data_IF_264118203116
#
_entry.id   IF_264118203116
#
_cell.length_a   1.000
_cell.length_b   1.000
_cell.length_c   1.000
_cell.angle_alpha   90.00
_cell.angle_beta   90.00
_cell.angle_gamma   90.00
#
_symmetry.space_group_name_H-M   'P 1'
#
loop_
_entity.id
_entity.type
_entity.pdbx_description
1 polymer ?
#
# COMPACT_ATOMS: atom_id res chain seq x y z
N UNK A 1 6.52 59.92 15.51
CA UNK A 1 5.18 59.15 15.38
C UNK A 1 5.74 58.29 15.03
N UNK A 2 6.10 57.21 15.20
CA UNK A 2 6.53 55.83 15.04
C UNK A 2 5.53 54.83 14.49
N UNK A 3 5.60 54.57 13.14
CA UNK A 3 4.79 53.26 12.53
C UNK A 3 5.78 52.44 12.33
N UNK A 4 5.72 51.31 13.11
CA UNK A 4 6.16 50.08 13.08
C UNK A 4 5.40 49.34 12.07
N UNK A 5 5.69 48.87 10.78
CA UNK A 5 5.12 48.31 10.13
C UNK A 5 5.47 46.71 10.35
N UNK A 6 4.86 45.96 11.26
CA UNK A 6 5.49 44.66 11.17
C UNK A 6 4.85 43.60 10.22
N UNK A 7 6.11 43.68 9.45
CA UNK A 7 6.13 42.60 8.06
C UNK A 7 6.57 41.01 8.72
N UNK A 8 5.52 40.57 9.18
CA UNK A 8 5.56 39.21 9.35
C UNK A 8 5.93 38.18 8.38
N UNK A 9 7.33 38.08 7.65
CA UNK A 9 7.49 37.06 6.89
C UNK A 9 7.47 35.66 7.81
N UNK A 10 6.06 35.15 7.45
CA UNK A 10 6.19 33.70 7.07
C UNK A 10 6.62 32.97 6.17
N UNK A 11 8.05 32.37 6.70
CA UNK A 11 8.65 31.74 5.81
C UNK A 11 8.03 30.57 5.77
N UNK A 12 6.90 30.50 4.38
CA UNK A 12 6.56 29.17 4.10
C UNK A 12 7.90 28.35 4.06
N UNK A 13 8.05 27.28 4.67
CA UNK A 13 8.92 25.96 4.16
C UNK A 13 8.47 24.79 3.03
N UNK A 14 9.22 25.24 1.83
CA UNK A 14 8.41 24.53 0.84
C UNK A 14 9.16 23.42 1.47
N UNK A 15 8.53 22.70 2.34
CA UNK A 15 9.11 21.13 2.58
C UNK A 15 8.34 20.31 0.75
N UNK A 16 9.76 20.04 -0.33
CA UNK A 16 9.83 19.86 -1.45
C UNK A 16 9.17 18.28 -1.37
N UNK A 17 8.05 18.03 -0.78
CA UNK A 17 7.31 16.92 -1.08
C UNK A 17 7.13 16.35 -2.13
N UNK A 18 7.37 15.49 -3.26
CA UNK A 18 6.58 15.18 -4.17
C UNK A 18 5.15 14.79 -3.85
N UNK A 19 4.18 15.60 -3.64
CA UNK A 19 2.86 15.44 -3.78
C UNK A 19 2.21 14.45 -4.69
N UNK A 20 1.66 13.60 -4.48
CA UNK A 20 1.14 12.66 -5.40
C UNK A 20 -0.25 13.86 -6.34
N UNK A 21 -0.30 13.15 -7.73
CA UNK A 21 -1.11 13.92 -8.41
C UNK A 21 -2.30 13.77 -7.54
N UNK A 22 -3.34 14.90 -7.56
CA UNK A 22 -4.81 15.28 -7.28
C UNK A 22 -5.56 13.54 -7.85
N UNK A 23 -5.94 13.24 -6.05
CA UNK A 23 -6.83 12.04 -6.29
C UNK A 23 -6.03 11.06 -6.17
N UNK A 24 -4.64 11.11 -5.47
CA UNK A 24 -3.89 9.45 -5.81
C UNK A 24 -3.48 9.61 -3.99
N UNK A 25 -3.58 8.42 -3.47
CA UNK A 25 -3.17 8.25 -1.94
C UNK A 25 -1.96 8.67 -1.92
N UNK A 26 -1.37 9.69 -0.38
CA UNK A 26 -0.47 9.93 -0.67
C UNK A 26 0.72 8.66 0.54
N UNK A 27 1.54 8.63 0.12
CA UNK A 27 2.34 7.77 0.78
C UNK A 27 2.72 8.54 2.39
N UNK A 28 3.05 7.11 3.27
CA UNK A 28 2.91 8.00 4.92
C UNK A 28 4.58 8.69 4.82
N UNK A 29 4.56 9.51 5.65
CA UNK A 29 6.26 10.39 6.05
C UNK A 29 6.98 9.14 6.59
N UNK A 30 8.11 9.19 6.19
CA UNK A 30 9.21 9.76 5.14
C UNK A 30 8.95 9.67 3.71
N UNK A 31 7.80 8.45 3.11
CA UNK A 31 7.80 8.30 2.08
C UNK A 31 7.24 9.57 0.71
N UNK A 32 7.64 9.07 -0.34
CA UNK A 32 7.00 10.18 -1.52
C UNK A 32 6.38 9.05 -2.39
N UNK A 33 5.30 9.29 -3.39
CA UNK A 33 5.20 8.90 -4.22
C UNK A 33 5.58 8.97 -5.52
N UNK A 34 6.06 7.81 -5.84
CA UNK A 34 6.99 7.71 -7.22
C UNK A 34 5.90 6.87 -8.47
N UNK A 35 4.91 6.39 -8.71
CA UNK A 35 4.47 5.71 -9.53
C UNK A 35 3.03 4.82 -8.81
N UNK A 36 2.18 4.31 -9.85
CA UNK A 36 0.49 3.86 -9.42
C UNK A 36 -0.08 3.35 -10.67
N UNK A 37 -0.81 2.37 -10.47
CA UNK A 37 -1.65 2.12 -11.66
C UNK A 37 -3.13 2.87 -11.72
N UNK A 38 -3.41 2.39 -13.05
CA UNK A 38 -4.38 3.76 -13.86
C UNK A 38 -5.69 3.97 -12.47
N UNK A 39 -5.83 3.31 -11.90
CA UNK A 39 -6.72 3.35 -10.36
C UNK A 39 -6.06 4.02 -9.32
N UNK A 40 -5.36 3.38 -9.29
CA UNK A 40 -4.10 4.13 -8.05
C UNK A 40 -4.31 3.36 -6.81
N UNK A 41 -5.10 1.53 -6.94
CA UNK A 41 -5.52 0.83 -6.17
C UNK A 41 -3.86 0.05 -5.86
N UNK A 42 -3.02 -0.11 -6.63
CA UNK A 42 -1.81 -0.12 -6.34
C UNK A 42 -0.76 1.32 -6.56
N UNK A 43 0.18 1.16 -5.69
CA UNK A 43 0.84 2.44 -5.56
C UNK A 43 2.56 2.14 -4.96
N UNK A 44 3.64 2.75 -5.51
CA UNK A 44 4.94 2.52 -5.15
C UNK A 44 5.20 4.45 -4.29
N UNK A 45 6.15 3.30 -3.29
CA UNK A 45 6.18 4.30 -2.02
C UNK A 45 7.99 4.15 -1.96
N UNK A 46 8.52 5.21 -2.01
CA UNK A 46 9.52 5.22 -1.44
C UNK A 46 10.65 6.63 -0.31
N UNK A 47 11.54 5.85 0.34
CA UNK A 47 12.13 6.47 1.49
C UNK A 47 13.01 7.54 0.96
N UNK A 48 13.42 8.69 0.46
CA UNK A 48 14.24 9.43 -0.56
C UNK A 48 15.71 9.42 0.29
N UNK A 49 15.16 9.40 1.85
CA UNK A 49 16.26 9.38 2.51
C UNK A 49 17.44 8.09 2.50
N UNK A 50 16.54 6.93 2.37
CA UNK A 50 16.97 5.64 2.45
C UNK A 50 17.64 5.31 4.01
N UNK A 51 16.59 5.60 4.86
CA UNK A 51 16.45 5.55 6.12
C UNK A 51 15.89 4.23 7.09
N UNK A 52 14.65 3.81 6.20
CA UNK A 52 13.71 3.32 6.32
C UNK A 52 14.35 1.35 6.32
N UNK A 53 13.91 0.71 7.38
CA UNK A 53 14.71 -0.53 7.00
C UNK A 53 13.51 -1.21 6.44
N UNK A 54 13.85 -2.62 5.42
CA UNK A 54 12.85 -2.96 4.21
C UNK A 54 11.98 -4.20 5.11
N UNK A 55 12.11 -4.48 6.07
CA UNK A 55 11.52 -4.92 6.91
C UNK A 55 10.31 -4.01 7.29
N UNK A 56 10.36 -2.63 7.59
CA UNK A 56 9.39 -1.76 7.91
C UNK A 56 8.57 -1.39 6.56
N UNK A 57 8.96 -1.24 5.50
CA UNK A 57 8.44 -0.47 4.16
C UNK A 57 7.18 -0.42 4.53
N UNK A 58 6.09 -1.41 5.14
CA UNK A 58 4.90 -1.14 5.17
C UNK A 58 4.55 0.37 5.46
N UNK A 59 5.29 0.38 6.60
CA UNK A 59 5.06 1.98 7.38
C UNK A 59 5.21 3.28 6.37
N UNK A 60 5.53 3.14 4.92
CA UNK A 60 5.60 4.15 4.16
C UNK A 60 4.15 4.06 3.29
N UNK A 61 3.32 2.64 3.00
CA UNK A 61 2.16 2.86 2.43
C UNK A 61 1.11 3.57 2.56
N UNK A 62 0.41 4.31 2.04
CA UNK A 62 -0.85 4.93 2.20
C UNK A 62 -1.48 4.68 3.56
N UNK A 63 -2.92 5.22 4.36
CA UNK A 63 -3.32 4.85 5.24
C UNK A 63 -4.48 4.25 4.20
N UNK A 64 -5.04 3.12 4.42
CA UNK A 64 -5.47 2.12 3.94
C UNK A 64 -4.87 0.90 3.25
N UNK A 65 -3.83 0.72 3.27
CA UNK A 65 -2.88 0.24 2.11
C UNK A 65 -2.05 -0.56 2.75
N UNK A 66 -1.92 -1.34 2.43
CA UNK A 66 -0.87 -2.79 2.77
C UNK A 66 0.39 -2.97 1.79
N UNK A 67 1.20 -3.65 2.17
CA UNK A 67 2.53 -4.31 1.14
C UNK A 67 1.97 -5.47 0.21
N UNK A 68 2.00 -5.02 -1.00
CA UNK A 68 1.49 -5.82 -1.89
C UNK A 68 1.42 -7.32 -2.02
N UNK A 69 0.66 -8.47 -1.96
CA UNK A 69 0.49 -10.03 -1.95
C UNK A 69 0.97 -9.75 -3.54
N UNK A 70 1.96 -11.03 -3.87
CA UNK A 70 2.32 -11.79 -5.07
C UNK A 70 0.90 -11.15 -6.11
N UNK A 71 -0.72 -11.56 -5.66
CA UNK A 71 -2.12 -11.96 -6.35
C UNK A 71 -2.58 -10.41 -6.44
N UNK A 72 -2.04 -9.88 -5.49
CA UNK A 72 -2.85 -8.70 -5.88
C UNK A 72 -1.84 -7.22 -6.79
N UNK A 73 -1.04 -7.66 -6.52
CA UNK A 73 0.16 -7.11 -7.49
C UNK A 73 -0.45 -7.66 -9.00
N UNK A 74 -0.68 -8.87 -9.22
CA UNK A 74 -0.61 -9.31 -10.59
C UNK A 74 -1.71 -9.56 -11.12
N UNK A 75 -2.91 -9.14 -9.98
CA UNK A 75 -4.17 -8.81 -10.51
C UNK A 75 -4.63 -7.31 -11.18
N UNK A 76 -3.48 -6.02 -10.31
CA UNK A 76 -3.96 -4.87 -10.26
C UNK A 76 -2.44 -4.38 -11.49
N UNK A 77 -1.84 -4.88 -11.73
CA UNK A 77 -0.62 -4.63 -12.97
C UNK A 77 -0.92 -4.36 -13.86
N UNK A 78 -2.51 -4.72 -14.37
CA UNK A 78 -2.99 -4.30 -15.79
C UNK A 78 -3.07 -2.68 -16.43
N UNK A 79 -2.13 -2.57 -17.55
CA UNK A 79 -2.64 -1.49 -17.84
C UNK A 79 -1.25 -0.02 -16.92
N UNK A 80 -0.78 -0.39 -16.35
CA UNK A 80 0.45 0.11 -15.92
C UNK A 80 2.20 0.56 -16.30
N UNK A 81 1.71 1.79 -17.13
CA UNK A 81 2.89 2.13 -17.99
C UNK A 81 3.86 2.35 -17.22
N UNK A 82 4.60 1.76 -18.10
CA UNK A 82 6.45 2.88 -17.22
C UNK A 82 7.78 1.17 -16.85
N UNK A 83 7.85 1.49 -16.33
CA UNK A 83 9.40 0.53 -15.84
C UNK A 83 9.92 0.67 -14.62
N UNK A 84 9.34 -0.07 -13.39
CA UNK A 84 10.11 -0.06 -12.29
C UNK A 84 11.79 0.45 -12.15
N UNK A 85 11.93 1.47 -11.06
CA UNK A 85 13.05 2.16 -11.35
C UNK A 85 14.44 0.95 -10.31
N UNK A 86 13.60 0.36 -9.43
CA UNK A 86 14.67 -0.44 -8.47
C UNK A 86 13.30 -1.70 -8.19
N UNK A 87 14.23 -2.43 -7.34
CA UNK A 87 13.01 -3.82 -6.58
C UNK A 87 12.04 -3.09 -5.94
N UNK A 88 11.23 -3.50 -6.47
CA UNK A 88 9.68 -3.25 -5.56
C UNK A 88 9.23 -4.28 -4.44
N UNK A 89 9.14 -4.07 -3.22
CA UNK A 89 8.72 -5.15 -1.79
C UNK A 89 7.60 -5.10 -1.58
N UNK A 90 6.94 -6.17 -1.40
CA UNK A 90 5.64 -6.52 -1.27
C UNK A 90 5.60 -6.72 -0.34
N UNK A 91 4.55 -7.80 0.66
CA UNK A 91 4.36 -9.22 1.41
C UNK A 91 5.70 -9.47 1.96
N UNK A 92 5.74 -9.46 3.17
CA UNK A 92 6.75 -10.20 4.03
C UNK A 92 6.10 -11.52 4.55
N UNK A 93 6.81 -12.86 4.10
CA UNK A 93 6.84 -13.78 4.52
C UNK A 93 7.28 -14.57 5.35
N UNK A 94 7.20 -16.05 6.12
CA UNK A 94 8.26 -16.27 6.80
C UNK A 94 8.72 -17.53 5.93
N UNK A 95 10.21 -18.35 5.82
CA UNK A 95 11.01 -18.46 4.74
C UNK A 95 10.33 -20.44 5.51
N UNK A 96 10.65 -21.59 4.60
CA UNK A 96 11.28 -22.47 5.08
C UNK A 96 12.37 -22.53 5.48
N UNK A 97 12.57 -22.81 6.96
CA UNK A 97 14.27 -23.21 6.67
C UNK A 97 15.26 -21.48 7.70
N UNK A 98 14.17 -20.51 7.69
CA UNK A 98 14.03 -19.41 8.77
C UNK A 98 14.49 -18.16 8.58
N UNK A 99 14.22 -17.11 8.95
CA UNK A 99 14.00 -15.76 8.32
C UNK A 99 12.83 -15.41 7.83
N UNK A 100 12.48 -14.54 7.32
CA UNK A 100 11.45 -14.04 6.43
C UNK A 100 11.97 -13.13 4.97
N UNK A 101 11.15 -13.11 3.85
CA UNK A 101 11.30 -12.57 2.31
C UNK A 101 10.21 -11.83 2.66
N UNK A 102 10.21 -10.61 1.02
CA UNK A 102 9.44 -9.74 0.70
C UNK A 102 8.91 -10.31 -0.68
N UNK A 103 8.38 -10.75 -1.46
CA UNK A 103 7.45 -10.90 -2.60
C UNK A 103 8.04 -9.36 -2.82
N UNK A 104 8.88 -9.86 -4.55
CA UNK A 104 9.96 -9.02 -5.45
C UNK A 104 9.69 -8.81 -6.40
N UNK A 105 9.32 -7.28 -6.95
CA UNK A 105 8.78 -7.27 -8.18
C UNK A 105 10.49 -7.10 -8.60
N UNK A 106 11.38 -7.03 -9.35
CA UNK A 106 12.80 -6.99 -10.07
C UNK A 106 12.80 -5.67 -10.66
N UNK A 107 13.75 -4.89 -10.36
CA UNK A 107 13.97 -3.49 -11.54
C UNK A 107 14.05 -3.75 -12.87
N UNK A 108 14.10 -2.50 -12.95
CA UNK A 108 13.63 -2.57 -14.97
C UNK A 108 12.69 -3.62 -15.68
N UNK A 109 11.53 -4.25 -15.22
CA UNK A 109 10.75 -4.67 -15.73
C UNK A 109 9.35 -4.02 -15.95
N UNK A 110 8.69 -3.99 -16.73
CA UNK A 110 7.48 -3.04 -17.29
C UNK A 110 6.75 -3.39 -16.06
N UNK A 111 5.89 -2.32 -15.10
CA UNK A 111 4.84 -2.58 -14.18
C UNK A 111 4.31 -3.63 -14.91
N UNK A 112 3.37 -3.56 -15.81
CA UNK A 112 2.40 -4.19 -16.39
C UNK A 112 2.74 -5.63 -16.64
N UNK A 113 3.74 -6.45 -16.13
CA UNK A 113 5.07 -7.59 -16.00
C UNK A 113 4.35 -8.13 -14.96
N UNK A 114 3.93 -9.32 -14.77
CA UNK A 114 3.72 -10.36 -13.68
C UNK A 114 4.75 -11.02 -13.10
N UNK A 115 4.96 -11.19 -12.33
CA UNK A 115 6.13 -11.49 -11.03
C UNK A 115 5.49 -12.72 -10.55
N UNK A 116 5.68 -14.03 -10.62
CA UNK A 116 5.64 -15.34 -10.01
C UNK A 116 6.00 -15.02 -8.45
N UNK A 117 5.08 -15.52 -7.65
CA UNK A 117 5.35 -15.91 -6.75
C UNK A 117 6.91 -15.69 -5.79
N UNK A 118 7.41 -14.93 -4.60
CA UNK A 118 9.07 -15.57 -4.47
C UNK A 118 8.91 -14.57 -3.26
N UNK A 119 10.18 -15.21 -2.76
CA UNK A 119 11.19 -14.43 -1.23
C UNK A 119 12.17 -14.17 -1.00
N UNK A 120 12.47 -13.13 -2.00
CA UNK A 120 13.92 -12.46 -2.48
C UNK A 120 14.10 -11.98 -1.62
N UNK A 121 14.27 -11.07 -1.35
CA UNK A 121 14.76 -9.67 -0.70
C UNK A 121 14.44 -10.29 0.64
N UNK A 122 15.70 -10.42 1.24
CA UNK A 122 15.66 -10.42 3.14
C UNK A 122 14.96 -10.02 3.68
N UNK A 123 14.66 -10.63 4.46
CA UNK A 123 13.38 -9.75 5.59
C UNK A 123 13.78 -10.43 7.37
N UNK A 124 12.74 -9.72 8.34
CA UNK A 124 12.69 -10.54 9.34
C UNK A 124 11.21 -9.92 9.81
N UNK A 125 10.56 -11.03 10.42
CA UNK A 125 9.48 -10.55 11.08
C UNK A 125 9.22 -11.60 12.24
N UNK A 126 8.93 -10.66 13.73
CA UNK A 126 9.21 -11.33 15.35
C UNK A 126 8.74 -12.75 15.11
N UNK A 127 7.95 -13.58 14.35
CA UNK A 127 7.49 -15.06 13.96
C UNK A 127 8.61 -15.69 13.64
N UNK A 128 9.42 -15.28 12.66
CA UNK A 128 10.41 -15.86 12.15
C UNK A 128 12.22 -14.83 11.98
N UNK A 129 12.41 -14.81 13.14
CA UNK A 129 13.75 -13.78 13.51
C UNK A 129 14.98 -14.08 12.17
N UNK A 130 15.33 -13.33 12.19
CA UNK A 130 16.59 -13.41 11.14
C UNK A 130 17.60 -12.41 11.41
N UNK A 131 18.96 -12.68 10.93
CA UNK A 131 19.64 -11.04 11.19
C UNK A 131 19.43 -9.64 10.30
N UNK A 132 18.42 -9.80 8.73
CA UNK A 132 18.37 -9.70 7.88
C UNK A 132 17.27 -8.32 7.93
N UNK A 133 16.74 -7.40 7.13
CA UNK A 133 15.68 -7.05 6.69
C UNK A 133 15.88 -5.17 7.20
N UNK A 134 17.17 -4.78 7.29
CA UNK A 134 17.87 -3.45 6.89
C UNK A 134 19.07 -3.08 5.93
N UNK A 135 18.95 -3.72 4.70
CA UNK A 135 19.94 -3.94 3.95
C UNK A 135 19.77 -3.63 2.72
N UNK A 136 18.53 -3.29 2.36
CA UNK A 136 18.15 -3.04 1.55
C UNK A 136 17.03 -1.72 1.15
N UNK A 137 17.59 -1.14 2.03
CA UNK A 137 17.02 0.48 2.26
C UNK A 137 16.70 1.36 1.23
N UNK A 138 17.27 1.21 0.03
CA UNK A 138 17.09 2.15 -1.11
C UNK A 138 16.35 1.16 -2.31
N UNK A 139 15.74 -0.18 -1.58
CA UNK A 139 14.33 -0.30 -2.52
C UNK A 139 12.69 0.41 -2.33
N UNK A 140 12.19 0.30 -3.08
CA UNK A 140 10.69 0.86 -2.82
C UNK A 140 9.64 -0.08 -2.14
N UNK A 141 8.98 0.45 -1.35
CA UNK A 141 7.73 -0.24 -0.92
C UNK A 141 6.83 -0.50 -2.60
N UNK A 142 5.72 -1.76 -2.72
CA UNK A 142 4.77 -1.98 -3.49
C UNK A 142 3.25 -2.24 -2.37
N UNK A 143 2.87 -1.29 -2.45
CA UNK A 143 1.35 -0.65 -1.61
C UNK A 143 0.05 -1.21 -2.30
N UNK A 144 -0.77 -1.83 -1.71
CA UNK A 144 -1.75 -2.39 -2.36
C UNK A 144 -3.11 -1.78 -1.31
N UNK A 145 -4.21 -1.11 -1.89
CA UNK A 145 -4.88 -0.73 -1.49
C UNK A 145 -6.53 -1.84 -1.09
N UNK A 146 -6.92 -1.89 0.14
CA UNK A 146 -7.57 -3.05 0.33
C UNK A 146 -6.92 -4.09 1.61
N UNK A 147 -6.12 -3.37 2.84
CA UNK A 147 -5.75 -3.76 3.83
C UNK A 147 -5.10 -2.64 4.99
N UNK A 148 -5.93 -2.46 5.63
CA UNK A 148 -5.36 -1.77 6.50
C UNK A 148 -3.96 -2.05 6.90
N UNK A 149 -2.98 -0.83 6.82
CA UNK A 149 -2.00 -1.58 7.47
C UNK A 149 -1.81 -1.57 8.54
N UNK A 150 -1.71 -3.06 9.55
CA UNK A 150 -1.09 -2.49 11.12
C UNK A 150 0.09 -3.28 11.00
N UNK A 151 0.38 -2.30 11.93
CA UNK A 151 2.39 -2.41 12.23
C UNK A 151 2.09 -3.74 13.31
N UNK A 152 2.95 -4.71 13.12
CA UNK A 152 3.24 -5.05 14.16
C UNK A 152 3.57 -4.39 15.46
N UNK A 153 2.58 -4.93 16.28
CA UNK A 153 2.59 -4.28 17.65
C UNK A 153 4.02 -5.60 17.95
N UNK A 154 4.61 -4.59 18.53
CA UNK A 154 6.15 -4.77 18.84
C UNK A 154 6.24 -6.32 19.85
N UNK A 155 4.85 -7.31 19.84
CA UNK A 155 5.27 -8.76 20.00
C UNK A 155 4.84 -9.81 18.64
N UNK A 156 4.42 -8.78 17.45
CA UNK A 156 4.55 -9.48 16.31
C UNK A 156 3.05 -10.47 15.78
N UNK A 157 1.89 -9.49 16.87
CA UNK A 157 0.33 -10.27 16.48
C UNK A 157 -0.23 -9.48 15.64
N UNK A 158 -0.53 -10.12 14.62
CA UNK A 158 -1.39 -9.72 13.48
C UNK A 158 -3.18 -9.56 14.56
N UNK A 159 -3.51 -8.10 14.83
CA UNK A 159 -4.56 -8.20 15.72
C UNK A 159 -6.10 -8.36 14.90
N UNK A 160 -6.87 -9.62 15.78
CA UNK A 160 -7.62 -10.67 15.13
C UNK A 160 -8.88 -9.47 14.14
N UNK A 161 -8.71 -8.36 13.77
CA UNK A 161 -9.83 -7.58 13.44
C UNK A 161 -9.41 -6.73 12.09
N UNK A 162 -7.82 -7.39 11.65
CA UNK A 162 -7.52 -6.63 10.38
C UNK A 162 -7.66 -6.49 9.07
N UNK A 163 -8.71 -7.69 8.88
CA UNK A 163 -9.88 -7.55 7.61
C UNK A 163 -10.61 -6.75 7.88
N UNK A 164 -11.01 -5.68 7.26
CA UNK A 164 -12.56 -5.32 7.20
C UNK A 164 -13.01 -6.20 6.51
N UNK A 165 -14.14 -7.11 6.89
CA UNK A 165 -15.32 -7.87 6.24
C UNK A 165 -16.19 -6.82 5.25
N UNK A 166 -15.42 -6.25 4.00
CA UNK A 166 -16.45 -5.41 3.09
C UNK A 166 -16.92 -7.13 2.70
N UNK A 167 -18.39 -6.86 2.35
CA UNK A 167 -19.20 -7.97 2.25
C UNK A 167 -19.02 -7.94 0.50
N UNK A 168 -19.46 -9.78 0.26
CA UNK A 168 -19.64 -9.60 -0.79
C UNK A 168 -21.49 -9.44 -1.25
N UNK A 169 -21.19 -8.52 -1.82
CA UNK A 169 -22.40 -8.09 -2.73
C UNK A 169 -22.68 -8.77 -3.85
N UNK A 170 -23.00 -10.07 -3.51
CA UNK A 170 -23.93 -11.16 -3.95
C UNK A 170 -24.53 -10.86 -5.56
N UNK A 171 -24.13 -10.59 -6.50
CA UNK A 171 -24.43 -10.00 -7.97
C UNK A 171 -25.20 -11.73 -8.24
N UNK A 172 -26.12 -12.18 -7.49
CA UNK A 172 -27.01 -13.08 -8.03
C UNK A 172 -28.58 -13.41 -7.64
N UNK A 173 -29.56 -13.17 -8.50
CA UNK A 173 -30.60 -12.93 -8.20
C UNK A 173 -31.32 -13.54 -7.09
N UNK A 174 -32.41 -12.86 -6.64
CA UNK A 174 -33.74 -13.69 -6.05
C UNK A 174 -35.27 -13.15 -6.96
N UNK A 175 -35.26 -14.08 -7.89
CA UNK A 175 -36.56 -13.89 -8.17
C UNK A 175 -38.05 -14.41 -7.54
N UNK A 176 -39.06 -13.79 -7.44
CA UNK A 176 -40.07 -14.33 -6.50
C UNK A 176 -40.43 -14.01 -5.17
N UNK A 177 -41.42 -12.97 -5.06
CA UNK A 177 -41.97 -12.78 -4.18
C UNK A 177 -43.98 -12.73 -4.65
N UNK A 178 -44.94 -13.65 -4.79
CA UNK A 178 -45.75 -13.20 -5.06
C UNK A 178 -46.49 -12.58 -3.62
N UNK A 179 -47.06 -11.84 -3.24
CA UNK A 179 -47.93 -11.20 -2.04
C UNK A 179 -48.99 -10.19 -1.80
N UNK A 180 -49.64 -9.97 -2.74
CA UNK A 180 -51.29 -9.68 -2.57
C UNK A 180 -51.19 -7.89 -1.55
N UNK A 181 -51.72 -7.66 -2.47
CA UNK A 181 -51.88 -5.69 -1.84
C UNK A 181 -53.31 -5.91 -2.38
N UNK A 182 -54.28 -6.15 -1.83
CA UNK A 182 -55.76 -5.46 -2.09
C UNK A 182 -55.50 -3.47 -1.71
N UNK A 183 -56.04 -3.04 -2.78
CA UNK A 183 -56.32 -1.74 -2.44
C UNK A 183 -57.71 -1.36 -3.39
N UNK A 184 -58.73 -0.93 -3.11
CA UNK A 184 -60.39 -0.61 -3.59
C UNK A 184 -60.14 1.18 -4.06
N UNK A 185 -60.28 1.07 -5.05
CA UNK A 185 -61.06 2.18 -5.47
C UNK A 185 -62.02 1.99 -6.94
N UNK A 186 -63.14 1.83 -6.90
CA UNK A 186 -63.84 3.11 -7.17
C UNK A 186 -63.83 3.82 -8.18
N UNK A 187 -64.32 4.03 -9.47
CA UNK A 187 -65.97 4.19 -9.64
C UNK A 187 -65.39 3.58 -11.00
#
# INVERSE_FOLDING_TARGET
>A
MIRTILTTLIALILVSGVYAPAGVPSCTAPGVYISGNADSSIVVCDDPSDTTCEQDFGSLCPAEFHLCTADEYNTGNDNWDGTTPTWLLGEITCRAGGGAGHYTVYGGLPYSQDVAWNQIAGSELPECLSGYGCNEQGFYALCCAGGGYVPPDGNGEIPPNGVPEFGIVAAAGILAAAGYFISRKRR
#
